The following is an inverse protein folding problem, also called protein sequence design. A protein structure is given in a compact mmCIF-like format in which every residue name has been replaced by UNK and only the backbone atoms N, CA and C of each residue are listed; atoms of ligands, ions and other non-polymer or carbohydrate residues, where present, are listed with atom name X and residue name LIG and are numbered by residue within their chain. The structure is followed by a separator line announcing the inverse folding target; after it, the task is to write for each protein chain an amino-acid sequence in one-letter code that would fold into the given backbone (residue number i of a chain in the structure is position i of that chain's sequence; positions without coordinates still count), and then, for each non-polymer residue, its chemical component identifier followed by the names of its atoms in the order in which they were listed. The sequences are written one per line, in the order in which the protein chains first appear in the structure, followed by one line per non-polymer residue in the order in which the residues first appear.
data_IF_178812352110
#
_entry.id   IF_178812352110
#
_cell.length_a   1.000
_cell.length_b   1.000
_cell.length_c   1.000
_cell.angle_alpha   90.00
_cell.angle_beta   90.00
_cell.angle_gamma   90.00
#
_symmetry.space_group_name_H-M   'P 1'
#
loop_
_entity.id
_entity.type
_entity.pdbx_description
1 polymer ?
#
# COMPACT_ATOMS: atom_id res chain seq x y z
N UNK A 1 0.38 13.50 -25.35
CA UNK A 1 -0.17 13.66 -23.43
C UNK A 1 0.47 12.03 -23.03
N UNK A 2 1.06 12.78 -22.41
CA UNK A 2 1.34 11.16 -21.12
C UNK A 2 -0.07 11.16 -20.38
N UNK A 3 -0.44 9.93 -20.51
CA UNK A 3 -1.66 9.74 -19.46
C UNK A 3 -1.47 9.49 -18.00
N UNK A 4 -0.23 9.16 -17.54
CA UNK A 4 0.05 9.14 -16.36
C UNK A 4 1.32 9.48 -15.92
N UNK A 5 1.55 9.54 -15.18
CA UNK A 5 3.46 9.86 -14.48
C UNK A 5 3.35 8.81 -13.23
N UNK A 6 4.33 7.80 -13.65
CA UNK A 6 4.69 6.85 -12.69
C UNK A 6 5.95 7.65 -11.71
N UNK A 7 5.82 6.93 -10.12
CA UNK A 7 6.67 7.42 -9.56
C UNK A 7 7.21 6.14 -8.45
N UNK A 8 8.15 5.67 -8.47
CA UNK A 8 8.77 4.50 -7.52
C UNK A 8 9.29 4.98 -6.43
N UNK A 9 8.77 4.35 -5.39
CA UNK A 9 8.66 4.93 -4.00
C UNK A 9 9.30 3.43 -3.16
N UNK A 10 10.60 3.81 -2.55
CA UNK A 10 11.30 2.79 -1.53
C UNK A 10 11.30 3.21 0.21
N UNK A 11 10.49 1.92 1.06
CA UNK A 11 10.42 2.06 1.72
C UNK A 11 10.90 0.96 2.76
N UNK A 12 11.36 1.64 4.04
CA UNK A 12 11.85 1.03 4.93
C UNK A 12 11.13 0.58 6.10
N UNK A 13 10.56 -0.46 6.34
CA UNK A 13 9.89 -1.02 7.25
C UNK A 13 10.75 -0.57 8.77
N UNK A 14 10.70 0.21 9.89
CA UNK A 14 11.06 0.33 10.77
C UNK A 14 10.60 -0.27 11.79
N UNK A 15 9.19 -1.14 12.23
CA UNK A 15 9.06 -1.82 12.99
C UNK A 15 7.85 -2.91 12.52
N UNK A 16 7.75 -4.37 12.85
CA UNK A 16 7.36 -5.64 12.06
C UNK A 16 6.26 -4.73 11.44
N UNK A 17 5.76 -5.32 10.01
CA UNK A 17 4.86 -4.92 9.48
C UNK A 17 3.85 -5.89 9.39
N UNK A 18 2.44 -5.95 9.71
CA UNK A 18 1.20 -7.19 10.01
C UNK A 18 0.38 -6.63 9.04
N UNK A 19 0.63 -7.38 7.53
CA UNK A 19 -0.84 -7.55 6.46
C UNK A 19 -1.79 -8.56 6.59
N UNK A 20 -2.40 -8.66 7.01
CA UNK A 20 -3.26 -9.83 6.95
C UNK A 20 -3.77 -10.37 5.85
N UNK A 21 -4.10 -11.75 5.89
CA UNK A 21 -5.23 -12.50 4.46
C UNK A 21 -6.14 -11.94 4.73
N UNK A 22 -6.82 -11.48 5.47
CA UNK A 22 -8.50 -11.22 5.60
C UNK A 22 -9.34 -12.95 6.30
N UNK A 23 -8.81 -13.52 6.45
CA UNK A 23 -9.24 -15.25 7.06
C UNK A 23 -8.50 -16.33 5.92
N UNK A 24 -8.13 -16.24 5.28
CA UNK A 24 -7.44 -16.82 4.02
C UNK A 24 -6.18 -17.66 4.63
N UNK A 25 -6.95 -18.75 5.19
CA UNK A 25 -5.34 -19.59 5.89
C UNK A 25 -4.88 -20.50 4.53
N UNK A 26 -3.81 -20.21 4.14
CA UNK A 26 -2.78 -20.91 3.51
C UNK A 26 -1.99 -21.58 4.18
N UNK A 27 -1.70 -21.65 5.47
CA UNK A 27 -0.51 -22.18 6.17
C UNK A 27 -1.06 -22.73 7.29
N UNK A 28 0.05 -23.09 8.10
CA UNK A 28 -0.60 -23.53 9.43
C UNK A 28 -0.34 -22.09 10.71
N UNK A 29 -0.21 -20.91 10.27
CA UNK A 29 -0.27 -20.19 11.09
C UNK A 29 -1.50 -19.56 11.16
N UNK A 30 -2.24 -18.79 12.42
CA UNK A 30 -4.19 -18.46 12.40
C UNK A 30 -4.06 -16.81 11.71
N UNK A 31 -2.94 -16.69 11.68
CA UNK A 31 -3.06 -14.51 11.12
C UNK A 31 -2.13 -14.54 9.81
N UNK A 32 -2.20 -15.57 9.23
CA UNK A 32 -0.40 -14.95 7.68
C UNK A 32 -1.08 -13.83 7.48
N UNK A 33 0.45 -13.08 6.65
CA UNK A 33 0.51 -12.21 6.28
C UNK A 33 0.49 -12.73 4.83
N UNK A 34 -0.12 -11.24 3.87
CA UNK A 34 -0.41 -11.19 2.18
C UNK A 34 1.09 -11.77 2.17
N UNK A 35 1.09 -12.52 0.84
CA UNK A 35 2.01 -12.79 -0.20
C UNK A 35 1.60 -13.41 -1.41
N UNK A 36 2.39 -12.70 -2.33
CA UNK A 36 1.73 -12.74 -3.71
C UNK A 36 1.76 -14.11 -4.20
N UNK A 37 0.80 -14.64 -4.97
CA UNK A 37 0.57 -15.99 -5.23
C UNK A 37 1.67 -16.91 -5.99
N UNK A 38 2.31 -16.07 -6.72
CA UNK A 38 2.73 -16.95 -7.61
C UNK A 38 4.63 -16.83 -7.59
N UNK A 39 4.78 -16.30 -6.25
CA UNK A 39 6.67 -15.94 -5.87
C UNK A 39 6.71 -16.79 -4.47
N UNK A 40 5.58 -16.58 -3.96
CA UNK A 40 4.92 -16.91 -2.14
C UNK A 40 5.67 -15.90 -1.66
N UNK A 41 6.11 -14.75 -2.13
CA UNK A 41 7.24 -13.61 -1.53
C UNK A 41 6.04 -12.74 -0.53
N UNK A 42 6.58 -12.50 0.22
CA UNK A 42 5.60 -10.99 1.41
C UNK A 42 5.46 -10.13 0.35
N UNK A 43 4.44 -9.18 0.16
CA UNK A 43 4.04 -8.01 -0.73
C UNK A 43 2.57 -7.36 0.69
N UNK A 44 3.20 -6.56 0.14
CA UNK A 44 1.38 -4.95 0.65
C UNK A 44 1.15 -4.61 -0.04
N UNK A 45 -0.21 -4.83 -0.32
CA UNK A 45 -1.15 -4.16 -1.60
C UNK A 45 -1.52 -3.48 -2.04
N UNK A 46 -1.41 -2.94 -3.09
CA UNK A 46 -1.92 -1.37 -3.39
C UNK A 46 -2.42 -0.92 -2.51
N UNK A 47 -3.96 -1.63 -2.74
CA UNK A 47 -5.17 -1.06 -1.87
C UNK A 47 -4.79 -0.52 -0.61
N UNK A 48 -4.24 -1.92 0.50
CA UNK A 48 -3.99 -1.38 1.72
C UNK A 48 -3.36 -0.32 1.63
N UNK A 49 -2.04 0.38 1.20
CA UNK A 49 -1.16 1.51 0.82
C UNK A 49 -2.31 2.27 0.68
N UNK A 50 -3.33 2.44 -0.16
CA UNK A 50 -3.80 3.32 -0.83
C UNK A 50 -5.13 3.71 0.33
N UNK A 51 -5.78 2.93 0.82
CA UNK A 51 -5.95 3.10 2.17
C UNK A 51 -5.74 3.25 3.53
N UNK A 52 -4.28 3.42 3.71
CA UNK A 52 -3.23 4.12 4.51
C UNK A 52 -2.89 5.35 4.26
N UNK A 53 -2.99 5.69 3.13
CA UNK A 53 -2.74 6.90 2.40
C UNK A 53 -3.39 7.85 2.50
N UNK A 54 -4.57 7.41 2.40
CA UNK A 54 -6.05 8.15 1.98
C UNK A 54 -6.38 8.77 3.96
N UNK A 55 -6.26 7.79 4.54
CA UNK A 55 -6.40 7.89 6.30
C UNK A 55 -5.85 9.07 6.51
N UNK A 56 -4.37 8.67 6.73
CA UNK A 56 -3.01 9.60 6.76
C UNK A 56 -3.30 11.12 6.47
N UNK A 57 -3.54 11.20 4.49
CA UNK A 57 -4.32 12.61 3.87
C UNK A 57 -5.24 13.19 4.44
N UNK A 58 -6.19 12.29 4.86
CA UNK A 58 -8.03 13.18 5.46
C UNK A 58 -7.83 13.44 6.74
N UNK A 59 -6.67 13.06 8.04
CA UNK A 59 -6.16 13.29 8.84
C UNK A 59 -5.57 14.84 8.92
N UNK A 60 -4.51 14.90 7.91
CA UNK A 60 -3.86 16.12 7.46
C UNK A 60 -4.78 17.17 7.41
N UNK A 61 -5.75 16.95 6.71
CA UNK A 61 -6.55 17.65 5.38
C UNK A 61 -7.82 18.45 6.21
N UNK A 62 -8.07 17.61 7.73
CA UNK A 62 -9.02 17.80 8.20
C UNK A 62 -10.40 16.70 8.00
N UNK A 63 -10.27 16.39 6.92
CA UNK A 63 -11.19 15.17 6.07
C UNK A 63 -11.41 14.18 6.69
N UNK A 64 -10.54 13.54 7.89
CA UNK A 64 -11.17 12.64 8.21
C UNK A 64 -12.64 12.47 9.35
N UNK A 65 -12.70 13.87 10.17
CA UNK A 65 -13.56 13.94 10.95
C UNK A 65 -14.21 15.54 10.07
N UNK A 66 -15.27 15.71 9.56
CA UNK A 66 -15.20 17.01 8.98
C UNK A 66 -17.02 16.72 9.58
N UNK A 67 -17.29 18.28 9.58
CA UNK A 67 -18.59 18.98 9.87
C UNK A 67 -19.01 19.94 9.21
N UNK A 68 -19.92 19.96 7.96
CA UNK A 68 -20.08 21.54 7.47
C UNK A 68 -21.66 21.03 7.28
N UNK A 69 -21.95 22.24 7.61
CA UNK A 69 -23.83 22.59 8.24
C UNK A 69 -24.60 21.56 8.47
N UNK A 70 -24.21 20.88 9.98
CA UNK A 70 -24.32 20.06 10.47
C UNK A 70 -24.27 18.53 10.18
N UNK A 71 -23.79 18.23 8.85
CA UNK A 71 -23.60 17.09 7.65
C UNK A 71 -22.20 16.42 8.40
N UNK A 72 -21.85 15.43 9.29
CA UNK A 72 -21.16 14.97 9.79
C UNK A 72 -20.04 13.86 8.79
N UNK A 73 -19.03 13.95 8.27
CA UNK A 73 -18.51 12.88 7.40
C UNK A 73 -17.37 12.22 7.94
N UNK A 74 -16.91 11.19 6.84
CA UNK A 74 -14.87 11.33 6.58
C UNK A 74 -14.81 10.93 4.89
N UNK A 75 -13.62 11.54 4.85
CA UNK A 75 -12.98 10.93 3.23
C UNK A 75 -12.81 9.92 3.09
N UNK A 76 -12.28 9.52 4.43
CA UNK A 76 -11.25 8.18 4.68
C UNK A 76 -12.22 7.14 4.72
N UNK A 77 -13.47 6.63 5.22
CA UNK A 77 -14.60 5.93 5.31
C UNK A 77 -14.79 5.01 4.00
N UNK A 78 -15.48 4.20 4.43
CA UNK A 78 -16.09 2.94 2.83
C UNK A 78 -17.16 3.81 2.34
N UNK A 79 -17.74 5.10 3.21
CA UNK A 79 -18.57 5.50 1.77
C UNK A 79 -20.33 5.22 2.16
N UNK A 80 -20.36 4.51 2.82
CA UNK A 80 -21.58 3.70 3.07
C UNK A 80 -22.28 4.70 4.45
N UNK A 81 -23.39 5.10 4.15
CA UNK A 81 -23.93 6.24 5.05
C UNK A 81 -25.12 5.31 6.47
N UNK A 82 -24.33 5.52 7.48
CA UNK A 82 -24.93 4.75 7.87
C UNK A 82 -25.75 5.75 9.00
N UNK A 83 -27.05 5.19 10.31
CA UNK A 83 -27.73 6.29 10.43
C UNK A 83 -26.97 7.14 11.55
N UNK A 84 -26.52 8.29 11.19
CA UNK A 84 -25.36 9.32 11.28
C UNK A 84 -24.60 10.29 11.28
N UNK A 85 -24.27 9.94 10.04
CA UNK A 85 -23.43 10.87 9.23
C UNK A 85 -22.83 9.98 8.32
N UNK A 86 -22.84 11.04 7.17
CA UNK A 86 -22.93 10.89 5.72
C UNK A 86 -21.29 10.41 5.14
N UNK A 87 -21.70 9.86 4.05
CA UNK A 87 -20.76 9.48 3.04
C UNK A 87 -19.33 10.52 2.65
N UNK A 88 -18.49 10.51 1.76
CA UNK A 88 -17.70 10.88 1.40
C UNK A 88 -17.89 12.39 0.75
N UNK A 89 -17.24 13.55 1.07
CA UNK A 89 -17.79 14.95 0.99
C UNK A 89 -18.27 15.27 -0.64
N UNK A 90 -17.88 14.44 -1.40
CA UNK A 90 -18.20 13.96 -3.40
C UNK A 90 -17.40 15.73 -3.60
N UNK A 91 -16.72 16.67 -2.87
CA UNK A 91 -16.71 17.72 -3.70
C UNK A 91 -15.30 17.39 -4.81
N UNK A 92 -15.48 18.17 -5.86
CA UNK A 92 -14.03 18.08 -6.83
C UNK A 92 -12.73 18.50 -6.15
N UNK A 93 -12.86 19.95 -5.36
CA UNK A 93 -11.96 20.23 -4.81
C UNK A 93 -10.96 19.43 -3.21
N UNK A 94 -11.72 18.59 -3.24
CA UNK A 94 -11.79 17.71 -1.83
C UNK A 94 -10.33 16.92 -2.29
N UNK A 95 -8.60 16.91 -1.48
CA UNK A 95 -7.62 16.60 -2.21
C UNK A 95 -7.72 15.00 -2.44
N UNK A 96 -8.59 14.90 -0.47
CA UNK A 96 -8.67 13.38 -0.76
C UNK A 96 -9.54 12.47 -1.69
N UNK A 97 -10.55 13.08 -1.71
CA UNK A 97 -11.83 12.66 -2.30
C UNK A 97 -11.20 12.40 -4.11
N UNK A 98 -10.69 13.53 -4.72
CA UNK A 98 -9.80 13.71 -6.04
C UNK A 98 -8.64 12.30 -5.97
N UNK A 99 -7.91 12.41 -5.39
CA UNK A 99 -7.03 11.13 -5.28
C UNK A 99 -7.32 9.94 -5.40
N UNK A 100 -8.28 9.60 -4.11
CA UNK A 100 -8.56 8.18 -4.01
C UNK A 100 -9.93 7.65 -4.79
N UNK A 101 -10.29 8.88 -5.41
CA UNK A 101 -11.89 8.43 -5.70
C UNK A 101 -12.76 8.17 -4.17
N UNK A 102 -14.43 8.18 -4.75
CA UNK A 102 -15.47 7.74 -4.12
C UNK A 102 -16.85 7.52 -4.77
N UNK A 103 -17.50 6.69 -4.09
CA UNK A 103 -19.09 6.29 -4.53
C UNK A 103 -20.41 6.84 -3.23
N UNK A 104 -21.26 6.97 -4.32
CA UNK A 104 -22.36 7.63 -3.71
C UNK A 104 -23.11 6.46 -4.45
N UNK A 105 -24.00 5.52 -4.26
CA UNK A 105 -24.85 4.58 -4.92
C UNK A 105 -25.03 5.18 -6.17
N UNK A 106 -26.36 5.25 -6.10
CA UNK A 106 -26.94 5.74 -7.48
C UNK A 106 -27.11 7.22 -7.94
N UNK A 107 -26.30 8.12 -7.12
CA UNK A 107 -25.63 9.53 -7.72
C UNK A 107 -24.43 9.43 -7.88
N UNK A 108 -23.98 8.19 -8.63
CA UNK A 108 -22.86 8.16 -9.19
C UNK A 108 -21.38 8.28 -8.25
N UNK A 109 -20.19 8.03 -8.96
CA UNK A 109 -18.63 8.06 -8.42
C UNK A 109 -17.94 8.70 -9.00
N UNK A 110 -16.47 8.98 -8.55
CA UNK A 110 -15.37 9.63 -8.98
C UNK A 110 -14.23 8.25 -8.65
N UNK A 111 -13.50 7.88 -9.75
CA UNK A 111 -12.69 7.13 -10.01
C UNK A 111 -11.53 8.04 -9.56
N UNK A 112 -10.48 7.60 -8.61
CA UNK A 112 -9.37 8.27 -8.01
C UNK A 112 -8.62 8.60 -8.68
N UNK A 113 -7.75 9.63 -9.16
CA UNK A 113 -6.18 9.88 -9.80
C UNK A 113 -5.42 9.23 -9.55
N UNK A 114 -4.88 8.80 -8.32
CA UNK A 114 -3.79 8.00 -7.80
C UNK A 114 -4.42 6.85 -8.04
N UNK A 115 -3.18 5.90 -8.57
CA UNK A 115 -3.25 4.67 -8.28
C UNK A 115 -1.93 3.95 -7.70
N UNK A 116 -2.17 3.27 -6.96
CA UNK A 116 -1.20 2.60 -5.70
C UNK A 116 -0.94 0.70 -6.89
N UNK A 117 -0.18 0.62 -6.98
CA UNK A 117 0.78 -0.67 -6.96
C UNK A 117 1.34 -1.86 -5.70
N UNK A 118 1.03 -2.70 -5.88
CA UNK A 118 1.44 -3.74 -4.73
C UNK A 118 3.51 -2.95 -4.03
N UNK A 119 3.46 -2.85 -2.95
CA UNK A 119 4.74 -2.98 -2.70
C UNK A 119 5.68 -4.46 -2.59
N UNK A 120 6.35 -4.60 -3.18
CA UNK A 120 7.19 -6.04 -2.99
C UNK A 120 8.28 -5.66 -2.43
N UNK A 121 9.27 -6.94 -1.49
CA UNK A 121 10.32 -6.76 -1.26
C UNK A 121 11.48 -6.44 -1.98
N UNK A 122 12.04 -5.32 -1.45
CA UNK A 122 13.21 -5.50 -2.40
C UNK A 122 14.41 -5.78 -1.54
N UNK A 123 14.90 -5.73 -0.20
CA UNK A 123 15.54 -6.50 0.46
C UNK A 123 14.66 -6.73 2.12
N UNK A 124 15.41 -7.73 1.87
CA UNK A 124 14.87 -9.01 3.70
C UNK A 124 16.08 -9.20 4.53
N UNK A 125 15.93 -8.57 5.79
CA UNK A 125 16.82 -9.21 6.69
C UNK A 125 16.97 -10.44 6.90
N UNK A 126 18.10 -10.45 7.32
CA UNK A 126 18.33 -11.90 7.85
C UNK A 126 19.76 -11.68 8.68
N UNK A 127 19.56 -12.38 10.12
CA UNK A 127 20.46 -12.73 10.84
C UNK A 127 21.67 -13.69 9.99
N UNK A 128 23.10 -13.22 10.29
CA UNK A 128 23.96 -14.08 9.92
C UNK A 128 24.99 -14.27 11.36
N UNK A 129 25.90 -14.65 11.55
CA UNK A 129 27.45 -14.70 12.12
C UNK A 129 27.57 -12.99 12.35
N UNK A 130 27.66 -12.01 11.46
CA UNK A 130 28.32 -11.53 11.71
C UNK A 130 27.47 -9.78 11.72
N UNK A 131 26.16 -10.12 12.03
CA UNK A 131 25.16 -9.56 12.28
C UNK A 131 24.25 -9.56 11.77
N UNK A 132 22.96 -8.64 11.47
CA UNK A 132 21.91 -8.58 10.29
C UNK A 132 22.62 -8.07 9.03
N UNK A 133 22.35 -8.95 7.94
CA UNK A 133 22.13 -8.55 6.46
C UNK A 133 21.01 -8.54 5.69
N UNK A 134 21.23 -7.55 4.83
CA UNK A 134 20.31 -7.23 3.91
C UNK A 134 20.26 -8.41 2.74
N UNK A 135 19.00 -9.59 2.10
CA UNK A 135 19.08 -10.35 1.32
C UNK A 135 18.33 -10.11 0.20
N UNK A 136 18.90 -10.18 -0.88
CA UNK A 136 17.74 -9.77 -2.32
C UNK A 136 18.33 -11.00 -3.40
N UNK A 137 17.64 -11.25 -4.28
CA UNK A 137 17.75 -11.80 -5.18
C UNK A 137 18.19 -10.95 -7.10
N UNK A 138 19.01 -11.50 -7.79
CA UNK A 138 19.09 -11.28 -8.87
C UNK A 138 17.80 -10.80 -9.80
N UNK A 139 16.96 -11.66 -9.62
CA UNK A 139 15.23 -11.67 -10.38
C UNK A 139 14.93 -10.11 -9.88
N UNK A 140 14.96 -9.10 -8.53
CA UNK A 140 14.66 -8.50 -8.20
C UNK A 140 15.52 -7.24 -8.32
N UNK A 141 16.53 -7.46 -8.45
CA UNK A 141 17.55 -6.61 -9.05
C UNK A 141 17.24 -6.14 -10.20
N UNK A 142 17.34 -6.93 -11.34
CA UNK A 142 16.74 -6.57 -12.63
C UNK A 142 15.55 -6.27 -12.98
N UNK A 143 14.66 -6.15 -12.19
CA UNK A 143 13.66 -5.51 -11.84
C UNK A 143 13.87 -3.84 -12.17
N UNK A 144 14.60 -3.82 -11.20
CA UNK A 144 15.59 -2.21 -10.50
C UNK A 144 16.71 -1.73 -11.44
N UNK A 145 16.94 -2.33 -12.85
CA UNK A 145 18.05 -1.92 -13.76
C UNK A 145 19.07 -2.21 -13.55
N UNK A 146 19.34 -3.06 -12.14
CA UNK A 146 20.78 -3.39 -11.70
C UNK A 146 20.94 -5.08 -12.17
N UNK A 147 21.84 -4.82 -12.98
CA UNK A 147 22.75 -6.24 -13.76
C UNK A 147 23.62 -6.60 -12.96
N UNK A 148 23.17 -7.83 -12.00
CA UNK A 148 23.97 -8.13 -11.37
C UNK A 148 24.59 -9.87 -11.59
N UNK A 149 25.32 -10.37 -12.02
CA UNK A 149 25.44 -11.82 -12.38
C UNK A 149 25.88 -12.74 -11.44
N UNK A 150 25.34 -13.43 -10.53
CA UNK A 150 25.65 -14.78 -9.69
C UNK A 150 25.37 -15.85 -10.01
N UNK A 151 26.18 -17.03 -9.63
CA UNK A 151 26.20 -18.58 -9.96
C UNK A 151 24.73 -18.89 -9.16
N UNK A 152 24.26 -19.67 -9.23
CA UNK A 152 22.92 -20.40 -8.35
C UNK A 152 23.66 -21.06 -7.04
N UNK A 153 24.57 -21.54 -7.00
CA UNK A 153 25.79 -21.73 -5.56
C UNK A 153 25.95 -20.73 -5.22
N UNK A 154 26.17 -19.71 -5.30
CA UNK A 154 27.12 -18.43 -4.86
C UNK A 154 26.28 -17.47 -4.37
N UNK A 155 26.71 -16.63 -3.29
CA UNK A 155 26.18 -15.82 -2.75
C UNK A 155 27.42 -14.35 -2.95
N UNK A 156 26.87 -13.43 -3.33
CA UNK A 156 27.66 -11.98 -3.82
C UNK A 156 27.40 -11.18 -2.44
N UNK A 157 28.73 -10.97 -1.77
CA UNK A 157 29.05 -9.74 -0.82
C UNK A 157 28.65 -8.32 -1.43
N UNK A 158 28.17 -7.39 -1.24
CA UNK A 158 28.00 -6.15 -1.63
C UNK A 158 29.21 -5.30 -0.47
N UNK A 159 30.45 -4.83 -1.24
CA UNK A 159 30.98 -4.03 -0.55
C UNK A 159 30.29 -2.96 0.17
N UNK A 160 30.05 -2.89 1.86
CA UNK A 160 29.84 -1.27 2.36
C UNK A 160 30.45 -0.03 2.47
#
# INVERSE_FOLDING_TARGET
MKPCENKTYYAMALDPIHVGTGGYRLGRVDLSIVREPGTNLPKIPGTSLSGVARACMAMATGRYNWNKDGKKGSCAGQGQGGEGGEGHCGSPYCPVCVAFGFARGDSGGFQGLAQFADARILFFPVHSMIGPVWVTSQSVLREHGIEETVSPDKVRLASG
#
